data_IF_896928845264
#
_entry.id   IF_896928845264
#
_cell.length_a   1.000
_cell.length_b   1.000
_cell.length_c   1.000
_cell.angle_alpha   90.00
_cell.angle_beta   90.00
_cell.angle_gamma   90.00
#
_symmetry.space_group_name_H-M   'P 1'
#
loop_
_entity.id
_entity.type
_entity.pdbx_description
1 polymer ?
#
# COMPACT_ATOMS: atom_id res chain seq x y z
N UNK A 1 -8.69 4.18 -10.26
CA UNK A 1 -8.68 3.10 -9.21
C UNK A 1 -9.54 2.34 -9.79
N UNK A 2 -10.77 2.03 -11.23
CA UNK A 2 -11.59 1.06 -11.37
C UNK A 2 -10.61 0.78 -12.40
N UNK A 3 -9.30 1.12 -12.88
CA UNK A 3 -8.71 0.05 -14.30
C UNK A 3 -7.93 -0.59 -13.18
N UNK A 4 -7.61 -1.02 -12.03
CA UNK A 4 -6.66 -1.77 -10.94
C UNK A 4 -7.57 -2.97 -10.39
N UNK A 5 -8.34 -2.73 -10.71
CA UNK A 5 -10.17 -3.59 -10.12
C UNK A 5 -9.41 -5.07 -10.90
N UNK A 6 -10.14 -5.07 -12.19
CA UNK A 6 -9.75 -6.80 -12.25
C UNK A 6 -7.85 -7.55 -12.57
N UNK A 7 -6.99 -6.72 -12.21
CA UNK A 7 -5.61 -7.00 -12.09
C UNK A 7 -5.30 -7.38 -10.20
N UNK A 8 -6.23 -7.13 -9.57
CA UNK A 8 -6.55 -7.06 -8.11
C UNK A 8 -7.20 -8.44 -7.88
N UNK A 9 -7.96 -8.83 -9.02
CA UNK A 9 -9.30 -9.86 -9.17
C UNK A 9 -8.63 -10.90 -9.62
N UNK A 10 -7.30 -10.59 -10.41
CA UNK A 10 -6.83 -11.35 -11.22
C UNK A 10 -5.98 -12.34 -9.99
N UNK A 11 -5.15 -11.38 -9.63
CA UNK A 11 -4.26 -11.91 -8.73
C UNK A 11 -4.71 -12.87 -7.37
N UNK A 12 -6.09 -12.39 -6.70
CA UNK A 12 -6.65 -13.42 -6.09
C UNK A 12 -6.81 -14.58 -6.93
N UNK A 13 -7.61 -14.83 -7.83
CA UNK A 13 -7.87 -16.39 -8.66
C UNK A 13 -6.97 -16.80 -8.86
N UNK A 14 -5.64 -16.17 -9.30
CA UNK A 14 -3.93 -17.39 -9.39
C UNK A 14 -3.52 -17.27 -8.00
N UNK A 15 -3.90 -16.78 -7.02
CA UNK A 15 -3.29 -17.19 -5.84
C UNK A 15 -3.86 -17.88 -5.29
N UNK A 16 -5.38 -18.53 -5.57
CA UNK A 16 -6.22 -19.23 -4.84
C UNK A 16 -6.01 -20.55 -5.68
N UNK A 17 -5.76 -20.27 -6.81
CA UNK A 17 -5.71 -21.27 -8.04
C UNK A 17 -4.18 -22.35 -7.60
N UNK A 18 -3.15 -21.51 -7.20
CA UNK A 18 -1.87 -22.36 -7.16
C UNK A 18 -1.69 -22.60 -5.63
N UNK A 19 -2.87 -21.77 -4.51
CA UNK A 19 -3.23 -22.67 -3.44
C UNK A 19 -3.72 -23.82 -3.66
N UNK A 20 -4.43 -23.70 -4.09
CA UNK A 20 -5.41 -25.24 -4.65
C UNK A 20 -4.75 -26.01 -5.21
N UNK A 21 -3.91 -25.66 -5.82
CA UNK A 21 -2.75 -27.01 -6.58
C UNK A 21 -1.57 -27.63 -5.29
N UNK A 22 -1.32 -26.51 -4.76
CA UNK A 22 -0.65 -26.88 -2.99
C UNK A 22 -1.51 -27.27 -2.35
N UNK A 23 -2.57 -27.31 -1.84
CA UNK A 23 -3.19 -28.10 -0.84
C UNK A 23 -3.15 -29.44 -1.52
N UNK A 24 -3.48 -29.89 -3.02
CA UNK A 24 -3.22 -31.10 -3.92
C UNK A 24 -2.23 -32.12 -3.61
N UNK A 25 -0.99 -31.18 -4.07
CA UNK A 25 0.64 -31.74 -3.65
C UNK A 25 0.68 -32.25 -2.76
N UNK A 26 0.38 -31.60 -1.53
CA UNK A 26 0.54 -31.92 0.10
C UNK A 26 -0.10 -32.93 0.52
N UNK A 27 -1.42 -33.27 0.00
CA UNK A 27 -2.40 -34.41 0.57
C UNK A 27 -1.78 -35.47 1.03
N UNK A 28 -2.12 -36.03 2.24
CA UNK A 28 -1.77 -37.42 2.08
C UNK A 28 -2.92 -38.16 1.08
N UNK A 29 -3.89 -38.02 1.47
CA UNK A 29 -5.11 -38.75 0.15
C UNK A 29 -4.63 -39.03 -1.06
N UNK A 30 -4.71 -37.67 -1.16
CA UNK A 30 -4.20 -36.98 -2.75
C UNK A 30 -2.66 -38.10 -3.23
N UNK A 31 -1.98 -38.11 -2.65
CA UNK A 31 -0.61 -38.68 -2.39
C UNK A 31 -0.67 -40.35 -2.90
N UNK A 32 -1.37 -40.63 -2.15
CA UNK A 32 -1.70 -42.40 -1.77
C UNK A 32 -2.57 -42.29 -3.36
N UNK A 33 -3.40 -41.72 -3.44
CA UNK A 33 -4.76 -41.67 -4.32
C UNK A 33 -3.88 -42.09 -5.86
N UNK A 34 -3.03 -40.91 -6.23
CA UNK A 34 -1.77 -41.00 -7.43
C UNK A 34 -1.22 -41.87 -7.80
N UNK A 35 -0.50 -42.50 -6.46
CA UNK A 35 0.29 -43.98 -6.58
C UNK A 35 -0.52 -44.72 -7.75
N UNK A 36 -2.12 -44.67 -7.29
CA UNK A 36 -2.83 -45.81 -8.51
C UNK A 36 -3.67 -45.09 -9.59
N UNK A 37 -3.22 -43.30 -9.72
CA UNK A 37 -3.87 -43.34 -10.99
C UNK A 37 -4.81 -43.83 -12.02
N UNK A 38 -3.66 -44.49 -12.76
CA UNK A 38 -3.93 -45.36 -14.07
C UNK A 38 -4.80 -46.03 -13.52
N UNK A 39 -5.30 -47.07 -12.36
CA UNK A 39 -6.15 -48.30 -12.24
C UNK A 39 -7.50 -47.32 -11.63
N UNK A 40 -7.76 -45.82 -10.66
CA UNK A 40 -8.48 -45.61 -10.88
C UNK A 40 -8.55 -44.11 -10.42
N UNK A 41 -8.81 -43.05 -11.57
CA UNK A 41 -8.30 -41.74 -11.50
C UNK A 41 -9.80 -41.09 -10.90
N UNK A 42 -10.54 -41.55 -10.81
CA UNK A 42 -11.82 -41.18 -9.85
C UNK A 42 -11.43 -41.14 -8.42
N UNK A 43 -10.47 -41.78 -7.83
CA UNK A 43 -10.35 -41.44 -6.20
C UNK A 43 -9.38 -40.22 -6.04
N UNK A 44 -8.34 -40.58 -6.91
CA UNK A 44 -7.40 -39.10 -6.94
C UNK A 44 -8.13 -38.05 -7.36
N UNK A 45 -8.85 -37.99 -8.19
CA UNK A 45 -10.09 -36.66 -8.44
C UNK A 45 -11.03 -36.04 -7.25
N UNK A 46 -11.72 -37.15 -6.56
CA UNK A 46 -12.42 -36.81 -5.54
C UNK A 46 -11.86 -36.88 -4.16
N UNK A 47 -10.47 -37.16 -3.95
CA UNK A 47 -9.39 -36.80 -3.16
C UNK A 47 -9.16 -35.17 -3.06
N UNK A 48 -8.74 -35.06 -4.34
CA UNK A 48 -8.24 -33.68 -4.41
C UNK A 48 -9.53 -32.46 -4.26
N UNK A 49 -10.39 -32.69 -5.04
CA UNK A 49 -12.03 -31.86 -4.55
C UNK A 49 -12.08 -32.01 -3.10
N UNK A 50 -12.26 -32.86 -2.35
CA UNK A 50 -12.43 -33.22 -1.20
C UNK A 50 -11.45 -32.26 -0.25
N UNK A 51 -9.59 -32.42 -0.20
CA UNK A 51 -8.72 -31.84 0.36
C UNK A 51 -9.39 -30.14 0.05
N UNK A 52 -9.19 -29.68 -0.88
CA UNK A 52 -9.52 -28.42 -1.41
C UNK A 52 -10.54 -28.18 -0.90
N UNK A 53 -11.79 -28.43 -0.74
CA UNK A 53 -12.79 -28.26 -0.07
C UNK A 53 -13.24 -28.07 1.29
N UNK A 54 -12.28 -28.55 1.63
CA UNK A 54 -12.20 -28.77 3.57
C UNK A 54 -11.34 -27.88 3.91
N UNK A 55 -10.19 -27.89 3.09
CA UNK A 55 -9.38 -26.39 3.15
C UNK A 55 -9.91 -25.10 3.11
N UNK A 56 -10.76 -24.85 2.18
CA UNK A 56 -10.99 -23.68 1.95
C UNK A 56 -12.75 -23.25 2.68
N UNK A 57 -13.23 -24.35 3.22
CA UNK A 57 -14.48 -24.21 4.15
C UNK A 57 -13.48 -24.10 5.38
N UNK A 58 -13.02 -24.66 5.70
CA UNK A 58 -12.20 -24.68 7.13
C UNK A 58 -11.98 -23.17 7.17
N UNK A 59 -11.25 -22.02 6.12
CA UNK A 59 -11.09 -21.32 6.33
C UNK A 59 -11.91 -20.45 6.44
N UNK A 60 -12.96 -20.32 5.33
CA UNK A 60 -14.17 -19.45 5.96
C UNK A 60 -14.98 -19.69 6.66
N UNK A 61 -14.96 -20.83 7.44
CA UNK A 61 -15.66 -21.13 8.50
C UNK A 61 -14.80 -20.46 10.06
N UNK A 62 -13.20 -20.22 9.91
CA UNK A 62 -12.58 -19.70 10.49
C UNK A 62 -12.28 -18.03 10.62
N UNK A 63 -12.90 -17.91 9.05
CA UNK A 63 -12.49 -16.56 8.71
C UNK A 63 -13.90 -15.35 9.33
N UNK A 64 -14.84 -16.04 8.64
CA UNK A 64 -16.46 -15.58 8.05
C UNK A 64 -17.13 -15.65 9.32
N UNK A 65 -18.22 -17.07 9.21
CA UNK A 65 -18.58 -17.74 9.77
C UNK A 65 -18.66 -19.33 10.13
N UNK A 66 -18.94 -19.31 10.97
CA UNK A 66 -18.93 -20.93 11.53
C UNK A 66 -20.47 -21.27 11.40
N UNK A 67 -21.14 -21.93 10.36
CA UNK A 67 -22.30 -22.52 9.93
C UNK A 67 -22.42 -23.84 10.97
N UNK A 68 -20.99 -24.58 11.56
CA UNK A 68 -20.99 -25.96 12.59
C UNK A 68 -21.89 -25.29 13.55
N UNK A 69 -21.88 -24.33 14.15
CA UNK A 69 -21.95 -23.99 15.50
C UNK A 69 -23.49 -23.79 15.81
N UNK A 70 -24.23 -24.37 17.01
CA UNK A 70 -25.89 -24.51 17.02
C UNK A 70 -26.27 -22.68 16.77
N UNK A 71 -25.59 -21.88 17.79
CA UNK A 71 -26.26 -20.77 17.46
C UNK A 71 -25.23 -19.21 16.47
N UNK A 72 -26.39 -18.65 16.25
CA UNK A 72 -26.06 -17.33 15.58
C UNK A 72 -24.40 -16.46 16.15
N UNK A 73 -24.51 -16.81 17.58
CA UNK A 73 -23.51 -15.92 18.13
C UNK A 73 -22.05 -16.73 18.06
N UNK A 74 -22.03 -17.89 18.21
CA UNK A 74 -21.31 -18.40 18.22
C UNK A 74 -20.57 -18.70 16.83
N UNK A 75 -21.22 -19.01 15.95
CA UNK A 75 -21.03 -18.42 14.14
C UNK A 75 -20.44 -17.47 13.83
N UNK A 76 -20.84 -16.10 14.59
CA UNK A 76 -20.22 -15.21 14.20
C UNK A 76 -19.17 -14.57 14.70
N UNK A 77 -18.70 -15.19 15.91
CA UNK A 77 -17.46 -15.40 16.53
C UNK A 77 -16.09 -15.38 15.90
N UNK A 78 -16.54 -16.10 14.45
CA UNK A 78 -15.08 -16.25 13.41
C UNK A 78 -14.92 -14.88 13.15
N UNK A 79 -15.66 -14.22 12.59
CA UNK A 79 -15.77 -12.64 11.55
C UNK A 79 -15.02 -11.96 12.84
N UNK A 80 -15.59 -11.93 14.18
CA UNK A 80 -15.27 -10.80 15.36
C UNK A 80 -13.71 -11.33 15.60
N UNK A 81 -13.64 -12.78 15.65
CA UNK A 81 -11.44 -13.10 15.88
C UNK A 81 -10.91 -12.16 14.62
N UNK A 82 -11.67 -12.56 13.47
CA UNK A 82 -10.84 -12.05 12.10
C UNK A 82 -10.39 -10.57 12.29
N UNK A 83 -11.34 -9.61 12.90
CA UNK A 83 -11.55 -8.34 13.04
C UNK A 83 -10.69 -8.06 14.41
N UNK A 84 -10.73 -8.96 15.24
CA UNK A 84 -9.40 -9.03 16.20
C UNK A 84 -8.11 -9.03 15.85
N UNK A 85 -7.87 -9.67 14.82
CA UNK A 85 -6.60 -10.44 14.44
C UNK A 85 -5.75 -9.25 13.52
N UNK A 86 -7.26 -8.25 12.70
CA UNK A 86 -7.06 -7.15 11.59
C UNK A 86 -6.52 -6.61 12.20
N UNK A 87 -6.80 -5.60 13.82
CA UNK A 87 -6.65 -4.41 14.34
C UNK A 87 -5.48 -3.80 14.04
N UNK A 88 -4.17 -4.87 15.10
CA UNK A 88 -2.35 -4.63 14.89
C UNK A 88 -1.91 -4.74 13.71
N UNK A 89 -2.73 -5.19 12.44
CA UNK A 89 -2.52 -5.33 11.07
C UNK A 89 -2.44 -4.45 10.50
N UNK A 90 -3.81 -3.71 10.67
CA UNK A 90 -4.13 -2.39 9.95
C UNK A 90 -3.38 -1.04 10.52
N UNK A 91 -3.46 -1.15 11.90
CA UNK A 91 -3.00 -0.07 12.63
C UNK A 91 -0.84 0.26 12.08
N UNK A 92 -0.53 -1.17 12.18
CA UNK A 92 0.76 -1.41 11.32
C UNK A 92 1.31 -0.72 10.17
N UNK A 93 0.34 -1.75 9.40
CA UNK A 93 0.71 -0.92 8.14
C UNK A 93 -0.02 0.37 7.61
N UNK A 94 -0.89 0.74 8.33
CA UNK A 94 -0.45 2.91 8.27
C UNK A 94 0.38 3.17 8.82
N UNK A 95 1.27 3.07 9.60
CA UNK A 95 2.61 3.13 9.71
C UNK A 95 3.50 2.65 8.72
N UNK A 96 3.73 1.72 8.56
CA UNK A 96 4.34 1.32 7.36
C UNK A 96 4.18 1.95 5.78
N UNK A 97 3.30 2.43 5.71
CA UNK A 97 2.54 2.62 4.33
C UNK A 97 2.57 4.40 4.92
N UNK A 98 2.77 4.99 5.57
CA UNK A 98 2.87 6.18 5.59
C UNK A 98 4.40 6.69 5.65
N UNK A 99 5.52 5.77 6.03
CA UNK A 99 7.04 5.87 5.58
C UNK A 99 6.99 5.99 4.38
N UNK A 100 6.37 4.61 3.75
CA UNK A 100 6.23 4.67 2.04
C UNK A 100 6.26 6.28 1.68
N UNK A 101 5.05 6.82 1.92
CA UNK A 101 4.96 8.28 1.25
C UNK A 101 5.66 9.18 1.48
N UNK A 102 6.31 8.83 2.46
CA UNK A 102 7.80 9.58 2.84
C UNK A 102 8.94 9.27 1.63
N UNK A 103 8.83 8.41 1.51
CA UNK A 103 9.99 8.18 1.03
C UNK A 103 11.05 7.23 1.43
N UNK A 104 10.90 6.91 2.37
CA UNK A 104 11.50 5.59 3.40
C UNK A 104 10.80 4.62 3.66
N UNK A 105 11.54 3.74 3.73
CA UNK A 105 11.25 1.86 3.40
C UNK A 105 11.44 1.64 5.01
N UNK A 106 10.62 1.58 5.78
CA UNK A 106 10.23 1.33 7.30
C UNK A 106 10.30 -0.13 7.48
N UNK A 107 11.46 -0.85 7.57
CA UNK A 107 11.16 -2.29 7.89
C UNK A 107 11.45 -2.94 9.45
N UNK A 108 11.55 -1.52 10.54
CA UNK A 108 11.63 -1.54 11.46
C UNK A 108 10.45 -1.56 12.20
N UNK A 109 8.92 -2.01 11.85
CA UNK A 109 7.74 -2.58 12.31
C UNK A 109 7.68 -3.33 13.29
N UNK A 110 8.32 -4.27 13.34
CA UNK A 110 8.63 -5.50 14.65
C UNK A 110 9.40 -4.47 15.89
N UNK A 111 10.48 -3.73 15.81
CA UNK A 111 10.96 -3.60 16.90
C UNK A 111 10.19 -2.09 17.13
N UNK A 112 9.48 -1.54 16.88
CA UNK A 112 8.67 -0.26 17.14
C UNK A 112 7.61 -1.08 17.80
N UNK A 113 6.90 -1.66 17.95
CA UNK A 113 5.62 -2.91 18.29
C UNK A 113 6.21 -3.34 19.60
N UNK A 114 7.56 -3.87 19.68
CA UNK A 114 8.47 -4.55 20.90
C UNK A 114 8.26 -3.39 21.59
N UNK A 115 8.76 -2.67 21.77
CA UNK A 115 8.93 -1.14 22.80
C UNK A 115 7.72 -0.62 23.18
N UNK A 116 6.53 -0.40 22.14
CA UNK A 116 5.15 0.39 22.37
C UNK A 116 4.77 -1.14 23.46
N UNK A 117 4.72 -2.17 23.11
CA UNK A 117 4.76 -3.13 24.17
C UNK A 117 5.14 -3.02 25.36
N UNK A 118 6.20 -2.63 25.31
CA UNK A 118 6.98 -2.45 26.41
C UNK A 118 6.77 -1.28 27.46
N UNK A 119 6.48 0.07 26.34
CA UNK A 119 6.00 1.03 27.18
C UNK A 119 4.87 0.87 27.71
N UNK A 120 3.77 0.47 27.28
CA UNK A 120 2.26 0.07 27.31
C UNK A 120 2.20 -0.91 28.85
N UNK A 121 2.83 -2.06 28.45
CA UNK A 121 3.08 -3.03 29.67
C UNK A 121 3.36 -2.37 31.07
N UNK A 122 4.85 -1.61 30.61
CA UNK A 122 5.04 -0.94 32.04
C UNK A 122 4.47 0.12 32.83
N UNK A 123 3.58 0.65 32.41
CA UNK A 123 2.61 1.65 32.62
C UNK A 123 1.07 0.57 33.42
N UNK A 124 0.94 -0.61 32.69
CA UNK A 124 -0.11 -1.35 32.63
C UNK A 124 0.32 -2.25 33.89
N UNK A 125 1.03 -2.56 34.31
CA UNK A 125 1.90 -3.36 35.72
C UNK A 125 2.40 -2.76 36.49
N UNK A 126 3.15 -1.54 36.57
CA UNK A 126 3.67 -1.30 37.68
C UNK A 126 2.75 0.19 38.18
N UNK A 127 2.11 0.65 37.24
CA UNK A 127 1.28 1.98 37.78
C UNK A 127 0.01 1.32 38.23
N UNK A 128 -0.45 2.46 39.41
CA UNK A 128 -1.99 2.12 40.11
C UNK A 128 -2.70 3.30 39.76
N UNK A 129 -3.28 3.71 38.52
CA UNK A 129 -4.20 4.23 38.33
C UNK A 129 -5.81 4.13 38.28
N UNK A 130 -6.67 5.06 38.44
CA UNK A 130 -8.17 4.91 38.51
C UNK A 130 -8.40 4.37 37.26
N UNK A 131 -9.15 3.66 36.77
CA UNK A 131 -10.16 2.80 35.51
C UNK A 131 -10.42 4.14 34.93
N UNK A 132 -10.30 3.99 33.14
CA UNK A 132 -10.32 4.94 32.15
C UNK A 132 -8.52 5.85 31.98
N UNK A 133 -8.52 6.62 33.10
CA UNK A 133 -7.34 7.01 33.23
C UNK A 133 -6.04 6.01 33.07
N UNK A 134 -5.68 5.37 33.51
CA UNK A 134 -5.04 4.03 33.59
C UNK A 134 -4.59 3.91 31.92
N UNK A 135 -5.98 3.61 31.34
CA UNK A 135 -5.73 3.21 30.25
C UNK A 135 -5.25 4.05 29.46
N UNK A 136 -5.77 5.43 28.86
CA UNK A 136 -5.14 6.73 28.50
C UNK A 136 -3.47 6.53 28.55
N UNK A 137 -3.00 6.72 29.73
CA UNK A 137 -1.34 6.55 30.05
C UNK A 137 -1.05 5.95 29.47
N UNK A 138 -1.45 4.27 29.55
CA UNK A 138 -0.92 2.95 28.69
C UNK A 138 -0.78 3.39 27.37
N UNK A 139 -1.88 3.64 26.52
CA UNK A 139 -1.92 3.93 25.29
C UNK A 139 -0.80 5.13 24.95
N UNK A 140 -0.94 6.02 25.44
CA UNK A 140 -0.04 6.99 25.16
C UNK A 140 1.24 6.89 25.39
N UNK A 141 1.58 5.87 26.36
CA UNK A 141 2.94 5.99 26.48
C UNK A 141 3.43 4.62 25.68
N UNK A 142 2.77 4.04 25.52
CA UNK A 142 3.08 2.64 24.35
C UNK A 142 3.17 3.11 23.14
N UNK A 143 2.15 4.27 22.77
CA UNK A 143 2.42 4.86 21.25
C UNK A 143 3.57 6.17 21.29
N UNK A 144 3.88 6.45 22.11
CA UNK A 144 5.71 7.27 22.48
C UNK A 144 6.20 6.70 22.40
N UNK A 145 6.43 5.58 23.04
CA UNK A 145 7.48 4.32 22.71
C UNK A 145 7.90 4.22 21.16
N UNK A 146 6.50 3.62 20.61
CA UNK A 146 6.89 3.47 19.21
C UNK A 146 7.34 4.57 18.22
N UNK A 147 6.65 5.49 18.42
CA UNK A 147 6.45 6.88 17.77
C UNK A 147 8.51 7.27 18.28
N UNK A 148 8.68 7.36 19.46
CA UNK A 148 10.86 7.53 19.34
C UNK A 148 11.40 6.57 18.85
N UNK A 149 11.16 4.93 18.64
CA UNK A 149 12.08 4.41 18.31
C UNK A 149 12.22 4.25 17.16
N UNK A 150 10.95 4.57 16.01
CA UNK A 150 10.84 5.11 14.23
C UNK A 150 11.80 6.13 14.23
N UNK A 151 11.36 7.47 15.62
CA UNK A 151 12.06 8.58 15.21
C UNK A 151 13.87 8.32 15.08
N UNK A 152 14.51 7.64 16.10
CA UNK A 152 15.84 7.49 15.87
C UNK A 152 16.56 7.51 14.71
N UNK A 153 15.53 6.43 13.94
CA UNK A 153 16.06 5.77 12.61
C UNK A 153 15.91 7.34 11.50
N UNK A 154 14.67 7.76 12.06
CA UNK A 154 14.32 8.71 11.28
C UNK A 154 15.46 10.72 11.22
N UNK A 155 16.19 10.45 12.21
CA UNK A 155 16.97 11.54 12.94
C UNK A 155 18.24 10.95 12.21
N UNK A 156 18.41 9.67 12.45
CA UNK A 156 19.98 9.28 11.71
C UNK A 156 19.62 9.69 10.39
N UNK A 157 19.01 8.98 9.40
CA UNK A 157 18.95 9.21 8.17
C UNK A 157 18.54 10.93 7.66
N UNK A 158 18.22 11.56 8.29
CA UNK A 158 17.90 13.02 8.21
C UNK A 158 19.30 13.67 9.11
N UNK A 159 19.77 13.79 9.29
CA UNK A 159 21.36 14.00 10.18
C UNK A 159 22.68 13.28 8.95
N UNK A 160 22.86 11.96 8.96
CA UNK A 160 23.99 11.58 8.66
C UNK A 160 23.85 10.32 6.80
N UNK A 161 23.01 10.46 6.47
CA UNK A 161 22.05 9.93 5.64
C UNK A 161 22.06 8.96 5.28
N UNK A 162 22.28 7.46 6.43
CA UNK A 162 22.24 6.44 6.85
C UNK A 162 21.31 5.52 6.28
N UNK A 163 21.18 4.10 5.15
CA UNK A 163 20.01 3.71 4.97
C UNK A 163 19.35 3.21 5.48
N UNK A 164 17.87 4.08 5.73
CA UNK A 164 16.94 3.99 6.85
C UNK A 164 16.65 2.29 7.17
N UNK A 165 17.02 0.85 5.79
CA UNK A 165 16.46 0.05 5.51
C UNK A 165 17.29 -0.58 6.52
N UNK A 166 18.84 -0.56 6.53
CA UNK A 166 19.75 -1.36 7.50
C UNK A 166 19.44 -0.90 8.93
N UNK A 167 19.43 0.71 9.04
CA UNK A 167 19.24 0.99 10.40
C UNK A 167 17.95 0.49 10.78
N UNK A 168 16.71 0.39 10.40
CA UNK A 168 15.59 0.24 11.14
C UNK A 168 15.27 -1.62 11.26
N UNK A 169 16.67 -2.20 10.37
CA UNK A 169 16.84 -3.76 10.80
C UNK A 169 17.52 -4.21 12.41
N UNK A 170 18.78 -3.02 11.79
CA UNK A 170 19.40 -2.97 13.62
C UNK A 170 18.99 -2.91 14.48
N UNK A 171 18.08 -2.13 14.33
CA UNK A 171 17.02 -1.04 15.49
C UNK A 171 16.14 -2.29 16.56
N UNK A 172 15.59 -3.41 15.57
CA UNK A 172 14.82 -4.75 15.34
C UNK A 172 15.34 -5.42 16.62
N UNK A 173 17.07 -6.01 16.36
CA UNK A 173 17.24 -6.68 16.83
C UNK A 173 17.44 -5.76 18.59
N UNK A 174 17.90 -4.40 18.31
CA UNK A 174 18.56 -3.71 20.06
C UNK A 174 16.82 -3.63 20.53
N UNK A 175 15.70 -3.70 19.75
CA UNK A 175 14.52 -3.42 20.68
C UNK A 175 14.54 -5.18 21.19
N UNK A 176 14.76 -6.07 20.14
CA UNK A 176 14.36 -7.51 21.11
C UNK A 176 15.40 -7.74 22.25
N UNK A 177 16.28 -7.08 22.04
CA UNK A 177 17.16 -6.97 23.42
C UNK A 177 16.75 -6.33 24.22
N UNK A 178 16.18 -5.06 24.29
CA UNK A 178 15.73 -4.10 25.08
C UNK A 178 14.42 -4.85 25.73
N UNK A 179 14.00 -5.37 25.47
CA UNK A 179 12.49 -6.18 25.61
C UNK A 179 12.89 -7.15 26.40
N UNK A 180 13.93 -8.06 25.90
CA UNK A 180 14.45 -9.17 26.86
C UNK A 180 15.10 -8.88 28.18
N UNK A 181 15.58 -8.10 28.39
CA UNK A 181 16.30 -7.12 29.28
C UNK A 181 14.76 -6.72 30.30
N UNK A 182 14.07 -5.80 29.51
CA UNK A 182 13.17 -5.25 30.27
C UNK A 182 12.21 -6.57 31.05
N UNK A 183 11.44 -7.89 30.58
CA UNK A 183 11.60 -8.82 30.72
C UNK A 183 12.11 -9.85 31.70
N UNK A 184 13.49 -9.84 31.65
CA UNK A 184 14.01 -10.30 32.88
C UNK A 184 14.36 -9.51 34.18
N UNK A 185 14.25 -7.88 33.84
CA UNK A 185 14.25 -6.90 35.48
C UNK A 185 12.89 -6.87 35.72
N UNK A 186 13.20 -7.21 37.12
CA UNK A 186 11.72 -6.92 38.11
C UNK A 186 11.29 -5.72 38.48
N UNK A 187 11.90 -4.81 37.91
CA UNK A 187 11.24 -3.59 38.30
C UNK A 187 11.04 -2.68 36.91
N UNK A 188 11.54 -3.65 36.02
CA UNK A 188 10.27 -3.20 34.64
C UNK A 188 9.21 -3.93 34.04
N UNK A 189 9.66 -5.14 33.88
CA UNK A 189 8.50 -5.94 32.94
C UNK A 189 8.34 -6.95 33.98
N UNK A 190 9.20 -7.96 34.35
CA UNK A 190 9.08 -9.20 34.63
C UNK A 190 8.45 -9.65 35.96
N UNK A 191 7.58 -10.43 35.61
CA UNK A 191 6.55 -10.79 36.61
C UNK A 191 7.06 -11.04 38.14
N UNK A 192 6.41 -10.22 39.28
CA UNK A 192 7.01 -10.89 40.73
C UNK A 192 6.89 -12.21 40.89
N UNK A 193 7.99 -12.35 41.22
CA UNK A 193 7.91 -14.11 41.92
C UNK A 193 7.98 -15.20 41.30
N UNK A 194 8.46 -14.53 39.64
CA UNK A 194 8.39 -15.44 38.78
C UNK A 194 9.92 -15.21 37.95
N UNK A 195 10.80 -16.58 38.09
CA UNK A 195 12.14 -16.46 37.34
C UNK A 195 11.54 -16.22 35.45
N UNK A 196 10.49 -16.54 35.06
CA UNK A 196 10.25 -16.29 33.48
C UNK A 196 10.22 -15.04 33.04
N UNK A 197 10.90 -15.19 31.57
CA UNK A 197 11.09 -13.96 31.06
C UNK A 197 9.75 -13.55 30.33
N UNK A 198 8.63 -12.94 30.86
CA UNK A 198 7.23 -12.82 30.64
C UNK A 198 7.00 -11.69 31.74
N UNK A 199 6.19 -10.35 30.85
CA UNK A 199 5.72 -9.73 31.82
C UNK A 199 5.12 -10.02 33.33
N UNK A 200 4.57 -8.88 34.11
CA UNK A 200 3.66 -9.27 34.86
C UNK A 200 2.01 -8.96 34.25
N UNK A 201 1.34 -9.53 34.97
CA UNK A 201 -0.09 -9.01 34.91
C UNK A 201 -0.81 -8.36 34.18
N UNK A 202 -1.37 -7.58 33.40
CA UNK A 202 -1.77 -6.68 33.17
C UNK A 202 -2.83 -6.03 34.01
N UNK A 203 -2.83 -4.84 34.84
CA UNK A 203 -4.06 -4.49 35.45
C UNK A 203 -5.11 -4.17 34.74
N UNK A 204 -6.48 -4.96 35.21
CA UNK A 204 -7.73 -4.62 34.35
C UNK A 204 -8.08 -3.33 34.25
N UNK A 205 -7.81 -2.34 35.03
CA UNK A 205 -7.94 -0.77 34.75
C UNK A 205 -7.11 -0.48 33.48
N UNK A 206 -6.11 -1.03 32.48
CA UNK A 206 -5.36 -1.02 31.64
C UNK A 206 -5.66 -1.62 30.47
N UNK A 207 -6.59 -2.80 30.45
CA UNK A 207 -6.78 -3.60 29.52
C UNK A 207 -7.60 -3.12 28.70
N UNK A 208 -7.21 -3.16 27.42
CA UNK A 208 -8.04 -2.82 26.82
C UNK A 208 -9.51 -3.51 26.45
N UNK A 209 -10.84 -2.93 26.79
CA UNK A 209 -12.49 -2.93 26.94
C UNK A 209 -12.68 -3.89 25.49
N UNK A 210 -13.60 -5.20 26.08
CA UNK A 210 -14.04 -5.54 25.15
C UNK A 210 -15.02 -4.90 24.50
N UNK A 211 -15.69 -4.86 22.91
CA UNK A 211 -16.53 -4.11 21.97
C UNK A 211 -18.13 -4.89 22.57
N UNK A 212 -18.06 -6.16 22.08
CA UNK A 212 -19.20 -6.62 22.21
C UNK A 212 -19.50 -8.09 23.11
N UNK A 213 -19.20 -7.58 24.65
CA UNK A 213 -19.17 -8.73 25.88
C UNK A 213 -17.76 -9.56 25.33
N UNK A 214 -17.89 -10.55 26.55
CA UNK A 214 -17.12 -11.35 26.80
C UNK A 214 -16.30 -12.48 26.14
N UNK A 215 -17.98 -13.35 25.50
CA UNK A 215 -17.45 -14.06 23.98
C UNK A 215 -16.48 -13.78 23.08
N UNK A 216 -16.11 -11.97 23.13
CA UNK A 216 -15.16 -12.06 21.73
C UNK A 216 -14.64 -11.13 21.74
N UNK A 217 -13.36 -11.94 21.35
CA UNK A 217 -12.11 -10.83 21.60
C UNK A 217 -11.63 -9.85 21.25
N UNK A 218 -12.81 -9.07 20.51
CA UNK A 218 -12.66 -7.92 19.86
C UNK A 218 -12.49 -6.58 21.27
N UNK A 219 -11.46 -5.84 20.74
CA UNK A 219 -11.12 -4.82 21.59
C UNK A 219 -11.62 -3.40 21.13
N UNK A 220 -11.89 -2.42 21.86
CA UNK A 220 -11.39 -1.44 21.76
C UNK A 220 -10.44 -0.58 20.64
N UNK A 221 -9.27 -1.19 20.83
CA UNK A 221 -8.45 -1.16 19.48
C UNK A 221 -9.08 -0.75 18.15
N UNK A 222 -9.98 -1.66 17.80
CA UNK A 222 -10.72 -1.88 16.44
C UNK A 222 -11.17 -0.24 16.25
N UNK A 223 -11.49 0.05 17.07
CA UNK A 223 -11.90 1.71 16.88
C UNK A 223 -11.29 2.92 16.77
N UNK A 224 -9.70 2.56 17.46
CA UNK A 224 -8.97 3.17 17.39
C UNK A 224 -7.88 3.32 15.75
N UNK A 225 -7.73 1.59 15.98
CA UNK A 225 -7.23 1.43 14.33
C UNK A 225 -7.84 2.32 12.90
N UNK A 226 -9.29 1.92 13.22
CA UNK A 226 -10.34 2.54 12.29
C UNK A 226 -10.57 4.32 12.22
N UNK A 227 -10.17 4.67 13.67
CA UNK A 227 -9.61 6.17 13.52
C UNK A 227 -8.74 6.65 13.23
N UNK A 228 -7.28 5.60 13.25
CA UNK A 228 -5.91 5.77 12.18
C UNK A 228 -6.22 6.04 10.77
N UNK A 229 -7.02 5.11 10.69
CA UNK A 229 -7.57 5.05 8.93
C UNK A 229 -7.79 6.33 8.32
N UNK A 230 -8.75 6.98 9.07
CA UNK A 230 -9.53 8.49 9.03
C UNK A 230 -8.15 9.74 9.36
N UNK A 231 -7.64 9.17 10.74
CA UNK A 231 -6.90 10.34 11.00
C UNK A 231 -5.45 10.35 9.61
N UNK A 232 -4.64 9.01 9.28
CA UNK A 232 -3.68 8.99 7.81
C UNK A 232 -4.51 9.36 6.95
N UNK A 233 -5.92 9.69 6.58
CA UNK A 233 -6.43 9.42 5.38
C UNK A 233 -6.48 11.01 5.18
N UNK A 234 -7.08 11.85 6.35
CA UNK A 234 -6.63 13.57 6.83
C UNK A 234 -5.59 13.95 6.51
N UNK A 235 -4.09 13.41 7.63
CA UNK A 235 -3.08 14.01 7.05
C UNK A 235 -2.45 13.69 6.11
N UNK A 236 -2.75 12.86 4.91
CA UNK A 236 -1.77 12.70 3.70
C UNK A 236 -2.69 13.41 2.58
N UNK A 237 -4.40 13.27 2.82
CA UNK A 237 -4.90 13.97 1.41
C UNK A 237 -5.64 15.55 1.82
N UNK A 238 -5.27 15.79 3.18
CA UNK A 238 -6.12 16.99 3.01
C UNK A 238 -5.43 17.73 4.23
N UNK A 239 -4.17 17.62 4.51
CA UNK A 239 -3.48 18.64 5.30
C UNK A 239 -1.96 18.80 4.39
N UNK A 240 -1.25 20.04 4.91
CA UNK A 240 -0.20 20.87 4.52
C UNK A 240 1.24 20.03 4.91
N UNK A 241 1.31 19.07 6.06
CA UNK A 241 2.56 17.88 6.46
C UNK A 241 2.24 17.41 5.21
N UNK A 242 1.07 16.51 5.14
CA UNK A 242 0.50 15.16 4.59
C UNK A 242 1.31 15.77 2.88
N UNK A 243 0.97 16.90 2.30
CA UNK A 243 1.31 17.15 0.93
C UNK A 243 3.13 17.19 0.50
N UNK A 244 3.67 18.42 2.17
CA UNK A 244 5.38 18.12 2.35
C UNK A 244 5.86 16.57 1.94
N UNK A 245 5.49 16.07 2.63
CA UNK A 245 5.69 14.55 3.06
C UNK A 245 5.52 13.90 1.89
N UNK A 246 4.47 13.58 1.06
CA UNK A 246 4.69 12.85 -0.16
C UNK A 246 5.12 13.74 -1.64
N UNK A 247 5.45 15.05 -1.34
CA UNK A 247 5.93 15.75 -2.48
C UNK A 247 7.65 15.17 -2.20
N UNK A 248 8.50 15.05 -0.98
CA UNK A 248 9.89 14.89 0.09
C UNK A 248 9.69 12.91 -0.80
N UNK A 249 8.95 12.52 -0.77
CA UNK A 249 8.75 11.06 -0.95
C UNK A 249 8.97 10.65 -2.44
N UNK A 250 8.13 11.31 -2.92
CA UNK A 250 8.50 11.65 -5.03
C UNK A 250 9.83 12.25 -5.38
N UNK A 251 10.18 13.32 -4.96
CA UNK A 251 11.86 13.77 -5.14
C UNK A 251 11.92 14.62 -4.17
N UNK A 252 13.08 14.35 -3.16
CA UNK A 252 13.64 14.87 -2.66
C UNK A 252 14.69 16.17 -2.81
N UNK A 253 14.86 16.11 -4.33
CA UNK A 253 15.37 16.93 -4.28
C UNK A 253 14.86 18.38 -5.21
N UNK A 254 13.69 17.83 -5.71
CA UNK A 254 12.69 19.15 -5.77
C UNK A 254 12.12 19.60 -4.57
N UNK A 255 12.00 18.32 -3.44
CA UNK A 255 11.39 19.02 -1.93
C UNK A 255 11.99 20.26 -1.72
N UNK A 256 12.98 19.90 -1.94
CA UNK A 256 14.86 21.21 -1.33
C UNK A 256 14.84 22.34 -1.86
N UNK A 257 14.23 22.17 -3.62
CA UNK A 257 14.54 23.51 -4.45
C UNK A 257 13.05 24.40 -3.94
N UNK A 258 11.91 23.53 -4.11
CA UNK A 258 10.84 23.91 -3.40
C UNK A 258 10.61 24.39 -2.02
N UNK A 259 12.04 25.01 -1.07
CA UNK A 259 12.08 25.64 -0.05
C UNK A 259 11.18 24.14 1.37
N UNK A 260 11.48 22.78 1.20
CA UNK A 260 11.24 21.76 2.11
C UNK A 260 11.74 21.62 2.60
N UNK A 261 12.17 21.26 4.07
CA UNK A 261 13.01 20.58 4.71
C UNK A 261 12.75 19.14 4.81
N UNK A 262 13.78 18.83 3.94
CA UNK A 262 13.77 17.20 3.70
C UNK A 262 13.91 16.30 5.07
N UNK A 263 14.86 17.13 5.77
CA UNK A 263 14.96 15.83 6.93
C UNK A 263 13.93 16.34 8.38
N UNK A 264 13.31 17.28 8.53
CA UNK A 264 12.81 17.58 9.49
C UNK A 264 11.27 16.63 8.98
N UNK A 265 11.21 16.65 7.70
CA UNK A 265 9.94 15.27 6.69
C UNK A 265 10.35 13.53 7.49
N UNK A 266 11.60 13.42 6.99
CA UNK A 266 12.14 12.16 7.52
C UNK A 266 12.05 12.12 8.89
N UNK A 267 12.59 12.35 9.94
CA UNK A 267 12.18 12.42 11.15
C UNK A 267 10.46 12.12 11.47
N UNK A 268 9.31 13.65 11.22
CA UNK A 268 8.41 13.88 11.70
C UNK A 268 7.28 12.23 10.96
N UNK A 269 8.01 12.10 9.56
CA UNK A 269 7.53 10.78 8.75
C UNK A 269 7.59 9.55 9.47
N UNK A 270 8.54 9.14 9.35
CA UNK A 270 9.70 7.87 11.15
C UNK A 270 8.49 8.36 12.56
N UNK A 271 8.38 9.41 13.17
CA UNK A 271 7.81 9.67 14.55
C UNK A 271 6.30 9.35 14.29
N UNK A 272 5.55 9.79 13.16
CA UNK A 272 4.30 9.67 12.90
C UNK A 272 4.27 7.98 12.47
N UNK A 273 4.63 7.59 11.70
CA UNK A 273 4.73 5.86 11.33
C UNK A 273 5.08 5.10 12.41
N UNK A 274 6.09 5.27 13.73
CA UNK A 274 6.02 4.38 14.75
C UNK A 274 4.87 4.52 15.57
N UNK A 275 4.00 5.63 15.62
CA UNK A 275 2.79 6.13 16.87
C UNK A 275 1.93 4.95 15.98
N UNK A 276 1.98 5.12 14.81
CA UNK A 276 0.92 4.24 13.96
C UNK A 276 1.40 2.39 14.59
N UNK A 277 2.64 2.41 14.11
CA UNK A 277 2.78 0.99 15.04
C UNK A 277 2.50 0.87 15.96
N UNK A 278 2.60 1.88 16.94
CA UNK A 278 2.88 1.63 18.24
C UNK A 278 1.40 1.37 18.79
N UNK A 279 0.41 1.64 18.20
CA UNK A 279 -1.25 1.34 18.18
C UNK A 279 -1.23 -0.40 18.08
N UNK A 280 -0.52 -0.84 16.94
CA UNK A 280 -0.57 -2.17 16.67
C UNK A 280 0.42 -2.55 18.11
N UNK A 281 1.24 -2.31 18.75
CA UNK A 281 2.03 -3.18 19.88
C UNK A 281 1.05 -2.88 21.49
N UNK A 282 0.58 -1.91 21.08
CA UNK A 282 -0.13 -1.10 22.62
C UNK A 282 -1.87 -2.55 22.29
N UNK A 283 -1.99 -2.60 21.33
CA UNK A 283 -3.34 -3.30 21.06
C UNK A 283 -2.85 -5.06 21.32
N UNK A 284 -1.75 -5.26 20.76
CA UNK A 284 -1.40 -7.18 21.22
C UNK A 284 -1.13 -7.12 22.79
N UNK A 285 -0.01 -5.72 23.10
CA UNK A 285 0.40 -5.99 24.86
C UNK A 285 -1.21 -6.21 25.97
N UNK A 286 -2.08 -4.75 25.39
CA UNK A 286 -3.32 -4.65 26.43
C UNK A 286 -4.47 -5.18 25.96
N UNK A 287 -4.34 -6.31 25.18
CA UNK A 287 -5.63 -7.11 24.44
C UNK A 287 -6.27 -8.26 25.25
N UNK A 288 -5.45 -8.37 26.75
CA UNK A 288 -6.27 -9.38 27.59
C UNK A 288 -5.05 -8.79 29.02
N UNK A 289 -5.85 -9.83 30.10
CA UNK A 289 -4.89 -9.62 31.28
C UNK A 289 -3.28 -10.55 31.30
N UNK A 290 -3.35 -11.63 30.46
CA UNK A 290 -2.57 -12.15 30.00
C UNK A 290 -1.01 -11.59 30.13
N UNK A 291 0.28 -11.83 30.51
CA UNK A 291 1.56 -11.61 30.25
C UNK A 291 1.85 -12.07 28.82
N UNK A 292 2.97 -11.40 27.96
CA UNK A 292 3.56 -11.15 27.31
C UNK A 292 5.00 -11.63 27.24
N UNK A 293 5.44 -12.21 26.24
CA UNK A 293 6.78 -12.50 26.02
C UNK A 293 7.84 -11.95 25.23
N UNK A 294 8.69 -12.24 24.72
CA UNK A 294 9.79 -12.01 23.56
C UNK A 294 9.06 -12.19 22.15
N UNK A 295 7.80 -12.96 22.33
CA UNK A 295 7.00 -12.94 20.60
C UNK A 295 5.93 -12.36 20.23
N UNK A 296 5.76 -11.59 21.19
CA UNK A 296 4.73 -10.38 21.33
C UNK A 296 4.13 -9.70 20.19
N UNK A 297 5.00 -9.42 19.01
CA UNK A 297 5.35 -8.97 17.96
C UNK A 297 4.44 -10.06 17.19
N UNK A 298 4.27 -11.23 17.03
CA UNK A 298 3.97 -12.10 16.20
C UNK A 298 3.58 -12.18 15.15
N UNK A 299 5.25 -11.59 14.41
CA UNK A 299 5.49 -11.47 12.60
C UNK A 299 4.75 -10.53 12.14
N UNK A 300 3.56 -9.68 13.01
CA UNK A 300 2.80 -8.97 12.33
C UNK A 300 3.50 -7.14 11.90
N UNK A 301 4.40 -7.02 12.52
CA UNK A 301 5.56 -5.89 12.33
C UNK A 301 6.48 -6.48 10.82
N UNK A 302 6.50 -7.61 10.26
CA UNK A 302 6.94 -7.64 8.83
C UNK A 302 5.49 -8.15 8.19
N UNK A 303 4.84 -8.47 8.64
CA UNK A 303 3.56 -8.63 7.49
C UNK A 303 2.94 -7.32 7.47
N UNK A 304 3.20 -6.41 8.09
CA UNK A 304 2.29 -4.63 7.99
C UNK A 304 2.87 -4.27 6.60
N UNK A 305 4.44 -4.77 6.58
CA UNK A 305 4.86 -4.13 5.18
C UNK A 305 4.04 -4.96 3.77
N UNK A 306 3.91 -6.30 3.89
CA UNK A 306 3.15 -6.35 3.05
C UNK A 306 1.51 -6.19 2.58
N UNK A 307 1.05 -5.99 4.07
CA UNK A 307 0.06 -5.13 4.43
C UNK A 307 -0.70 -3.64 3.59
N UNK A 308 0.87 -3.10 3.97
CA UNK A 308 1.19 -2.08 3.17
C UNK A 308 1.08 -1.56 1.63
N UNK A 309 2.15 -2.68 1.39
CA UNK A 309 2.07 -2.81 -0.39
C UNK A 309 1.09 -3.54 -0.89
N UNK A 310 0.06 -4.63 -0.59
CA UNK A 310 -1.18 -5.04 -0.86
C UNK A 310 -2.14 -3.46 -1.13
N UNK A 311 -2.27 -2.83 0.00
CA UNK A 311 -3.32 -1.52 0.07
C UNK A 311 -2.70 -0.30 -0.83
N UNK A 312 -1.69 -0.58 -1.25
CA UNK A 312 -1.16 0.42 -2.14
C UNK A 312 -0.49 1.82 -1.61
N UNK A 313 -0.38 1.26 0.06
CA UNK A 313 0.28 2.96 0.68
C UNK A 313 -0.90 3.93 0.54
N UNK A 314 -2.51 2.86 0.34
CA UNK A 314 -3.53 4.66 1.00
C UNK A 314 -4.33 3.76 2.05
N UNK A 315 -4.69 4.78 2.62
CA UNK A 315 -5.37 4.17 3.98
C UNK A 315 -6.97 3.38 4.01
N UNK A 316 -7.54 3.14 3.22
CA UNK A 316 -8.45 2.30 2.50
C UNK A 316 -7.94 1.10 1.89
N UNK A 317 -7.03 1.39 1.28
CA UNK A 317 -6.30 -0.17 0.51
C UNK A 317 -6.05 -0.87 2.00
N UNK A 318 -5.01 0.01 2.95
CA UNK A 318 -4.47 -0.32 4.00
C UNK A 318 -5.56 -1.32 5.02
N UNK A 319 -6.87 -0.42 4.93
CA UNK A 319 -7.62 -1.13 6.04
C UNK A 319 -8.25 -2.64 4.88
N UNK A 320 -8.48 -2.29 4.03
CA UNK A 320 -9.01 -3.38 3.19
C UNK A 320 -8.32 -4.85 3.43
N UNK A 321 -6.88 -4.27 3.43
CA UNK A 321 -5.73 -5.34 3.04
C UNK A 321 -5.60 -6.08 4.75
N UNK A 322 -5.67 -5.36 5.69
CA UNK A 322 -5.63 -5.51 7.19
C UNK A 322 -6.88 -6.81 7.26
N UNK A 323 -8.29 -6.37 6.47
CA UNK A 323 -8.93 -7.13 6.77
C UNK A 323 -9.08 -8.25 6.47
N UNK A 324 -8.18 -8.44 4.84
CA UNK A 324 -8.61 -9.76 4.68
C UNK A 324 -7.23 -10.69 5.17
N UNK A 325 -5.46 -10.09 6.00
CA UNK A 325 -4.30 -10.70 6.16
C UNK A 325 -5.06 -10.98 7.83
N UNK A 326 -6.05 -10.33 8.79
CA UNK A 326 -6.72 -10.56 9.87
C UNK A 326 -7.83 -12.00 9.47
N UNK A 327 -8.27 -12.29 8.36
CA UNK A 327 -9.26 -13.08 7.66
C UNK A 327 -8.41 -14.61 7.79
N UNK A 328 -7.66 -14.62 6.76
CA UNK A 328 -7.02 -15.64 6.45
C UNK A 328 -6.04 -16.05 8.05
N UNK A 329 -5.67 -15.08 9.00
CA UNK A 329 -4.69 -15.24 9.65
C UNK A 329 -5.67 -15.94 10.90
N UNK A 330 -7.17 -15.48 11.56
CA UNK A 330 -8.44 -16.15 12.04
C UNK A 330 -8.47 -17.25 11.38
N UNK A 331 -8.88 -17.32 10.13
CA UNK A 331 -9.31 -19.04 9.61
C UNK A 331 -8.21 -19.98 9.44
N UNK A 332 -6.69 -19.54 9.33
CA UNK A 332 -5.48 -20.53 9.62
C UNK A 332 -5.43 -21.57 10.73
N UNK A 333 -6.13 -21.25 12.10
CA UNK A 333 -6.34 -21.99 13.47
C UNK A 333 -7.95 -22.71 13.14
N UNK A 334 -8.75 -22.47 12.24
CA UNK A 334 -9.67 -23.48 12.19
C UNK A 334 -9.40 -24.50 10.96
N UNK A 335 -8.15 -23.84 9.94
CA UNK A 335 -7.74 -25.12 9.07
C UNK A 335 -6.83 -26.09 9.65
N UNK A 336 -6.03 -25.63 10.78
CA UNK A 336 -5.18 -26.56 11.41
C UNK A 336 -5.72 -27.26 12.31
N UNK A 337 -6.73 -26.99 12.74
CA UNK A 337 -8.03 -28.28 13.75
C UNK A 337 -8.41 -29.53 12.56
N UNK A 338 -9.05 -28.59 11.41
CA UNK A 338 -9.49 -29.49 10.17
C UNK A 338 -8.02 -30.08 9.80
N UNK A 339 -6.83 -30.16 10.48
CA UNK A 339 -5.72 -31.08 10.07
C UNK A 339 -5.27 -30.79 9.17
N UNK A 340 -5.20 -29.35 8.28
CA UNK A 340 -5.02 -28.69 7.19
C UNK A 340 -3.75 -27.77 7.49
N UNK A 341 -2.35 -28.08 7.10
CA UNK A 341 -1.27 -27.00 7.60
C UNK A 341 -1.87 -25.95 7.21
N UNK A 342 -1.41 -24.66 8.59
CA UNK A 342 -1.72 -23.66 8.55
C UNK A 342 -0.36 -22.56 7.35
N UNK A 343 0.44 -23.41 7.54
CA UNK A 343 1.69 -23.04 6.23
C UNK A 343 1.20 -22.78 5.05
N UNK A 344 0.08 -23.50 4.47
CA UNK A 344 -0.69 -22.69 3.61
C UNK A 344 -1.38 -21.77 3.04
N UNK A 345 -1.65 -20.98 4.22
CA UNK A 345 -2.13 -19.81 4.34
C UNK A 345 -1.31 -18.30 4.14
N UNK A 346 0.20 -18.54 4.83
CA UNK A 346 0.90 -17.91 4.35
C UNK A 346 1.75 -17.60 3.25
N UNK A 347 2.12 -19.01 2.48
CA UNK A 347 1.94 -19.05 0.99
C UNK A 347 0.77 -18.77 0.31
N UNK A 348 -0.32 -18.69 0.60
CA UNK A 348 -1.48 -17.92 -0.58
C UNK A 348 -0.80 -16.53 -0.42
N UNK A 349 -1.24 -16.19 0.70
CA UNK A 349 -0.65 -14.33 1.20
C UNK A 349 0.22 -14.17 -0.23
N UNK A 350 1.20 -14.76 0.54
CA UNK A 350 2.81 -14.59 -0.37
C UNK A 350 2.47 -14.94 -1.95
N UNK A 351 1.70 -15.85 -2.30
CA UNK A 351 1.01 -15.63 -3.60
C UNK A 351 0.63 -14.72 -4.13
N UNK A 352 -0.60 -14.09 -3.41
CA UNK A 352 -1.37 -13.08 -3.64
C UNK A 352 -0.75 -11.34 -3.88
N UNK A 353 0.50 -10.98 -2.98
CA UNK A 353 1.26 -10.52 -2.75
C UNK A 353 1.82 -10.28 -4.23
N UNK A 354 2.45 -11.49 -3.97
CA UNK A 354 3.43 -11.26 -5.71
C UNK A 354 2.73 -11.14 -6.59
N UNK A 355 1.53 -11.68 -6.94
CA UNK A 355 0.78 -11.29 -8.01
C UNK A 355 0.42 -9.93 -8.58
N UNK A 356 -0.01 -9.31 -6.97
CA UNK A 356 -0.42 -7.73 -6.94
C UNK A 356 0.43 -6.92 -7.59
N UNK A 357 2.02 -7.40 -7.11
CA UNK A 357 3.43 -6.75 -7.14
C UNK A 357 3.50 -6.70 -8.88
N UNK A 358 2.86 -7.94 -9.18
CA UNK A 358 3.18 -8.42 -10.83
C UNK A 358 2.22 -7.98 -11.81
N UNK A 359 1.86 -6.42 -11.64
CA UNK A 359 0.56 -6.27 -12.73
C UNK A 359 0.78 -6.91 -13.87
N UNK A 360 1.51 -6.48 -14.69
CA UNK A 360 2.24 -6.86 -15.99
C UNK A 360 1.78 -8.72 -16.31
N UNK A 361 2.38 -9.08 -15.47
CA UNK A 361 1.97 -10.79 -15.26
C UNK A 361 0.74 -11.47 -15.15
N UNK A 362 -0.48 -10.75 -14.40
CA UNK A 362 -1.91 -11.06 -14.07
C UNK A 362 -2.06 -10.59 -15.70
N UNK A 363 -1.69 -9.34 -15.99
CA UNK A 363 -2.91 -8.81 -17.39
C UNK A 363 -2.34 -9.72 -18.46
N UNK A 364 -1.13 -10.22 -18.45
CA UNK A 364 -0.85 -11.12 -19.79
C UNK A 364 -1.47 -12.58 -19.54
N UNK A 365 -1.65 -13.30 -18.17
CA UNK A 365 -2.40 -14.42 -17.89
C UNK A 365 -3.97 -14.36 -18.57
N UNK A 366 -4.46 -12.89 -18.03
CA UNK A 366 -5.85 -12.92 -18.48
C UNK A 366 -6.25 -11.81 -19.33
N UNK A 367 -5.16 -11.52 -20.38
CA UNK A 367 -5.42 -10.99 -21.25
C UNK A 367 -5.88 -9.07 -21.29
N UNK A 368 -5.50 -8.89 -20.01
CA UNK A 368 -6.25 -7.31 -19.68
C UNK A 368 -5.79 -6.44 -20.77
N UNK A 369 -6.17 -5.21 -20.72
CA UNK A 369 -5.76 -4.27 -21.65
C UNK A 369 -4.41 -3.33 -21.43
N UNK A 370 -3.33 -3.07 -21.78
CA UNK A 370 -1.83 -2.35 -21.02
C UNK A 370 -2.77 -0.96 -20.65
N UNK A 371 -2.36 -0.48 -19.59
CA UNK A 371 -2.90 0.85 -18.97
C UNK A 371 -1.81 1.88 -19.64
N UNK A 372 -3.23 2.84 -20.20
CA UNK A 372 -2.31 4.31 -21.00
C UNK A 372 -2.44 3.84 -22.30
N UNK A 373 -2.94 2.72 -23.00
CA UNK A 373 -3.25 2.55 -24.52
C UNK A 373 -4.81 3.15 -24.42
N UNK A 374 -5.43 3.97 -25.70
CA UNK A 374 -6.50 4.50 -25.87
C UNK A 374 -7.11 2.80 -26.08
N UNK A 375 -8.46 2.92 -25.48
CA UNK A 375 -9.46 2.53 -25.63
C UNK A 375 -9.85 1.79 -27.36
N UNK A 376 -9.55 0.68 -27.39
CA UNK A 376 -10.45 0.48 -28.99
C UNK A 376 -11.97 1.47 -29.68
N UNK A 377 -12.86 1.54 -28.57
CA UNK A 377 -13.71 2.85 -28.64
C UNK A 377 -13.17 3.67 -28.42
N UNK A 378 -12.08 4.62 -28.00
CA UNK A 378 -11.50 5.61 -28.36
C UNK A 378 -10.69 5.70 -29.42
N UNK A 379 -10.06 5.16 -29.49
CA UNK A 379 -9.43 4.90 -30.89
C UNK A 379 -9.82 4.96 -32.24
N UNK A 380 -11.21 4.32 -32.03
CA UNK A 380 -12.06 4.75 -33.16
C UNK A 380 -13.34 6.46 -33.22
N UNK A 381 -13.54 5.95 -32.53
CA UNK A 381 -13.48 7.72 -31.85
C UNK A 381 -12.79 8.69 -32.28
N UNK A 382 -11.00 8.84 -32.30
CA UNK A 382 -10.41 9.35 -32.57
C UNK A 382 -10.02 9.68 -34.57
N UNK A 383 -9.95 8.00 -34.72
CA UNK A 383 -10.17 8.14 -36.15
C UNK A 383 -11.79 8.99 -37.10
N UNK A 384 -11.86 8.68 -36.12
CA UNK A 384 -13.69 9.16 -36.86
C UNK A 384 -13.42 10.51 -36.90
N UNK A 385 -12.93 11.34 -35.59
CA UNK A 385 -13.05 12.69 -35.31
C UNK A 385 -11.91 13.19 -36.57
N UNK A 386 -10.27 12.64 -36.57
CA UNK A 386 -9.68 13.03 -37.49
C UNK A 386 -10.30 12.85 -38.73
N UNK A 387 -10.83 11.88 -39.20
CA UNK A 387 -11.24 11.75 -40.96
C UNK A 387 -12.26 13.06 -40.97
N UNK A 388 -13.09 13.78 -39.72
CA UNK A 388 -14.02 14.63 -39.91
C UNK A 388 -13.12 16.01 -39.95
N UNK A 389 -12.09 15.77 -39.29
CA UNK A 389 -11.12 17.24 -39.77
C UNK A 389 -10.34 17.43 -40.52
N UNK A 390 -10.01 16.14 -41.41
CA UNK A 390 -9.24 15.82 -42.84
C UNK A 390 -10.09 16.30 -43.77
N UNK A 391 -12.02 16.34 -43.88
CA UNK A 391 -12.48 16.64 -44.40
C UNK A 391 -13.31 18.21 -44.76
N UNK A 392 -13.03 18.59 -43.26
CA UNK A 392 -13.56 19.97 -43.20
C UNK A 392 -11.97 20.88 -43.88
N UNK A 393 -10.95 19.85 -43.57
CA UNK A 393 -9.91 21.48 -44.12
C UNK A 393 -9.73 21.15 -45.19
N UNK A 394 -9.64 19.97 -46.06
CA UNK A 394 -10.12 19.85 -47.67
C UNK A 394 -11.47 20.38 -48.34
N UNK A 395 -12.37 20.80 -47.21
CA UNK A 395 -13.36 21.70 -47.95
C UNK A 395 -13.18 23.05 -47.52
N UNK A 396 -12.49 23.89 -46.69
CA UNK A 396 -11.92 25.02 -46.99
C UNK A 396 -10.66 25.24 -47.88
N UNK A 397 -9.87 24.37 -47.85
CA UNK A 397 -8.80 24.72 -48.99
C UNK A 397 -9.44 24.91 -50.56
N UNK A 398 -10.46 24.03 -50.70
CA UNK A 398 -11.30 24.28 -52.35
C UNK A 398 -12.19 25.60 -52.21
N UNK A 399 -12.19 27.01 -50.99
CA UNK A 399 -13.02 27.93 -51.00
C UNK A 399 -12.10 28.97 -51.01
N UNK A 400 -11.03 29.40 -51.20
CA UNK A 400 -10.41 30.45 -50.98
C UNK A 400 -10.49 31.06 -52.51
N UNK A 401 -11.23 31.32 -52.57
CA UNK A 401 -11.19 32.05 -54.24
C UNK A 401 -10.72 33.69 -53.88
N UNK A 402 -9.73 34.79 -54.72
CA UNK A 402 -9.23 35.52 -54.01
C UNK A 402 -10.39 36.95 -53.60
N UNK A 403 -9.95 37.08 -52.07
CA UNK A 403 -10.43 38.17 -51.67
C UNK A 403 -9.44 39.40 -51.75
N UNK A 404 -9.69 40.14 -53.00
CA UNK A 404 -9.67 41.90 -52.91
C UNK A 404 -10.02 42.65 -52.23
N UNK A 405 -9.42 43.03 -51.14
CA UNK A 405 -9.56 44.34 -49.89
C UNK A 405 -9.34 45.71 -50.83
N UNK A 406 -9.97 46.34 -50.62
CA UNK A 406 -9.59 47.99 -51.16
C UNK A 406 -9.36 48.43 -49.91
N UNK A 407 -8.21 48.97 -48.87
CA UNK A 407 -7.54 49.59 -48.16
C UNK A 407 -7.50 51.41 -48.56
N UNK A 408 -8.56 52.13 -47.73
CA UNK A 408 -8.41 53.66 -48.04
C UNK A 408 -6.84 53.85 -46.69
N UNK A 409 -5.73 54.40 -47.16
CA UNK A 409 -4.82 55.06 -46.86
C UNK A 409 -4.79 56.40 -46.82
N UNK A 410 -4.72 57.27 -45.93
CA UNK A 410 -4.75 58.84 -45.65
C UNK A 410 -3.46 58.94 -45.48
N UNK A 411 -2.98 60.13 -46.37
CA UNK A 411 -1.40 60.39 -45.93
C UNK A 411 -1.29 61.91 -44.77
N UNK A 412 -0.24 61.67 -44.52
CA UNK A 412 0.21 62.75 -43.64
C UNK A 412 -0.89 64.52 -44.04
N UNK A 413 -0.99 64.59 -45.07
CA UNK A 413 -1.34 65.91 -45.32
C UNK A 413 -3.17 65.98 -45.61
N UNK A 414 -3.78 64.67 -45.56
CA UNK A 414 -5.12 64.46 -45.29
C UNK A 414 -6.08 64.20 -46.65
N UNK A 415 -5.29 63.88 -47.64
CA UNK A 415 -5.98 63.51 -48.44
C UNK A 415 -6.05 61.76 -48.69
N UNK A 416 -7.00 61.51 -48.80
CA UNK A 416 -7.26 60.08 -49.38
C UNK A 416 -6.61 59.36 -50.98
N UNK A 417 -5.95 58.47 -50.93
CA UNK A 417 -5.69 57.92 -51.99
C UNK A 417 -5.58 56.48 -51.91
N UNK A 418 -6.72 55.79 -53.25
CA UNK A 418 -6.97 54.34 -53.20
C UNK A 418 -5.72 53.86 -53.63
N UNK A 419 -4.82 52.51 -53.71
CA UNK A 419 -4.17 51.92 -53.99
C UNK A 419 -4.60 50.34 -53.84
N UNK A 420 -4.51 49.47 -54.63
CA UNK A 420 -4.62 48.23 -55.21
C UNK A 420 -3.61 47.80 -54.65
N UNK A 421 -3.64 46.58 -54.20
CA UNK A 421 -2.54 45.29 -53.58
C UNK A 421 -2.61 43.90 -54.01
N UNK A 422 -2.05 43.70 -54.59
CA UNK A 422 -2.72 42.33 -55.23
C UNK A 422 -1.51 41.57 -54.32
N UNK A 423 -2.33 40.81 -53.19
CA UNK A 423 -1.40 39.26 -52.10
C UNK A 423 -1.50 38.38 -53.48
N UNK A 424 -0.44 38.25 -54.16
CA UNK A 424 0.21 36.89 -55.06
C UNK A 424 0.23 35.65 -54.34
N UNK A 425 -0.79 34.88 -53.77
CA UNK A 425 -0.04 33.63 -52.96
C UNK A 425 0.83 32.69 -54.40
N UNK A 426 1.73 32.18 -53.70
CA UNK A 426 2.64 31.61 -54.43
C UNK A 426 2.60 30.34 -54.03
N UNK A 427 2.48 28.73 -54.92
CA UNK A 427 2.62 27.42 -54.69
C UNK A 427 3.57 26.98 -53.70
N UNK A 428 4.61 27.97 -53.26
CA UNK A 428 5.00 27.21 -52.30
C UNK A 428 4.66 27.11 -50.33
N UNK A 429 3.72 28.31 -50.49
CA UNK A 429 2.92 28.48 -49.47
C UNK A 429 2.25 27.07 -48.88
N UNK A 430 1.21 26.94 -50.33
CA UNK A 430 0.51 26.17 -50.49
C UNK A 430 1.06 24.62 -50.04
N UNK A 431 2.17 24.26 -50.32
CA UNK A 431 3.32 23.45 -50.20
C UNK A 431 3.61 22.48 -48.63
N UNK A 432 3.72 24.14 -47.74
CA UNK A 432 4.43 23.51 -46.50
C UNK A 432 3.12 23.88 -45.72
N UNK A 433 2.15 24.36 -46.07
CA UNK A 433 1.09 23.72 -45.57
C UNK A 433 0.42 22.66 -45.98
N UNK A 434 0.10 21.56 -46.67
CA UNK A 434 0.01 20.48 -47.19
C UNK A 434 1.01 19.27 -47.20
N UNK A 435 2.79 19.74 -46.61
CA UNK A 435 3.44 19.36 -45.96
C UNK A 435 3.14 18.82 -44.21
N UNK A 436 2.76 20.03 -43.38
CA UNK A 436 2.23 20.07 -42.37
C UNK A 436 0.75 19.26 -41.88
N UNK A 437 -0.49 19.37 -43.16
CA UNK A 437 -1.31 18.45 -42.88
C UNK A 437 -0.90 17.10 -43.40
N UNK A 438 0.09 16.55 -43.92
CA UNK A 438 0.65 15.27 -44.35
C UNK A 438 1.50 14.58 -42.74
N UNK A 439 2.30 16.00 -42.49
CA UNK A 439 2.97 15.35 -41.35
C UNK A 439 1.95 14.78 -39.56
N UNK A 440 0.94 15.95 -39.54
CA UNK A 440 -0.51 15.37 -38.90
C UNK A 440 -1.25 14.04 -38.98
N UNK A 441 -1.47 13.94 -40.43
CA UNK A 441 -2.16 12.71 -40.80
C UNK A 441 -0.89 11.36 -40.56
N UNK A 442 0.18 11.39 -40.98
CA UNK A 442 1.11 10.12 -40.68
C UNK A 442 0.71 10.04 -39.27
N UNK A 443 0.92 11.17 -38.34
CA UNK A 443 0.94 10.72 -36.80
C UNK A 443 -0.58 10.75 -35.88
N UNK A 444 -1.63 10.48 -37.16
CA UNK A 444 -2.88 10.25 -36.54
C UNK A 444 -2.91 8.69 -37.47
N UNK A 445 -2.59 8.20 -38.24
CA UNK A 445 -1.99 6.78 -38.90
C UNK A 445 -1.35 6.11 -38.07
N UNK A 446 0.27 6.65 -37.38
CA UNK A 446 0.83 6.08 -36.48
C UNK A 446 2.05 5.02 -37.16
N UNK A 447 2.23 5.93 -38.42
CA UNK A 447 3.27 5.45 -39.09
C UNK A 447 4.75 5.82 -38.84
N UNK A 448 4.65 6.88 -37.93
CA UNK A 448 5.98 7.60 -37.68
C UNK A 448 6.03 7.55 -35.85
N UNK A 449 6.98 7.07 -35.34
CA UNK A 449 7.22 7.72 -33.83
C UNK A 449 7.25 8.73 -33.60
N UNK A 450 6.77 9.49 -32.46
CA UNK A 450 6.89 11.01 -32.05
C UNK A 450 8.28 10.85 -31.69
N UNK A 451 9.14 11.93 -32.27
CA UNK A 451 10.79 12.48 -31.98
C UNK A 451 10.46 13.21 -30.46
N UNK A 452 11.29 12.71 -29.39
CA UNK A 452 11.30 13.04 -28.08
C UNK A 452 11.85 14.14 -28.67
N UNK A 453 11.39 15.39 -27.08
CA UNK A 453 12.31 16.87 -28.04
C UNK A 453 12.69 16.79 -26.68
N UNK A 454 14.02 16.16 -27.17
CA UNK A 454 15.48 16.39 -26.21
C UNK A 454 16.41 17.57 -27.32
N UNK A 455 16.43 18.69 -27.23
CA UNK A 455 17.28 19.47 -27.93
C UNK A 455 16.56 20.79 -27.63
N UNK A 456 16.77 21.35 -26.35
CA UNK A 456 17.36 22.67 -26.23
C UNK A 456 18.75 22.24 -25.58
N UNK A 457 19.54 22.62 -26.28
CA UNK A 457 20.70 22.38 -26.05
C UNK A 457 21.27 23.62 -24.93
N UNK A 458 21.73 23.43 -23.91
CA UNK A 458 22.59 24.79 -23.32
C UNK A 458 24.33 24.25 -23.32
N UNK A 459 25.23 24.79 -24.11
CA UNK A 459 26.25 24.32 -24.49
C UNK A 459 27.52 24.39 -23.00
N UNK A 460 27.99 23.73 -22.54
CA UNK A 460 29.15 23.81 -21.64
C UNK A 460 30.35 24.62 -21.75
N UNK A 461 30.34 25.62 -20.70
CA UNK A 461 31.42 26.56 -20.88
C UNK A 461 32.60 25.21 -20.65
N UNK A 462 33.96 25.97 -21.85
CA UNK A 462 35.00 25.35 -21.48
C UNK A 462 35.66 26.29 -19.73
N UNK A 463 36.24 25.27 -19.26
CA UNK A 463 36.82 25.45 -18.50
C UNK A 463 38.40 24.75 -18.19
N UNK A 464 39.36 24.67 -19.17
CA UNK A 464 40.44 24.04 -19.42
C UNK A 464 41.25 25.45 -19.43
N UNK A 465 42.46 25.31 -18.18
CA UNK A 465 43.19 26.62 -18.13
C UNK A 465 43.68 26.92 -16.32
N UNK A 466 44.39 26.38 -15.56
CA UNK A 466 44.86 26.77 -14.85
C UNK A 466 45.45 25.62 -13.32
N UNK A 467 47.07 24.62 -14.13
CA UNK A 467 47.64 23.96 -13.27
C UNK A 467 48.20 25.08 -12.12
N UNK A 468 47.87 24.56 -11.30
CA UNK A 468 49.14 23.78 -9.64
C UNK A 468 48.76 23.72 -8.97
#
# INVERSE_FOLDING_TARGET
MMSQFPVVLGAFVLAIVAGSLLIVFTNADVQAAAGYFFAKPQDMLSAAGNAISEAYSALFRGAIYDYTKPTFEQGIASLMNSLHEATPLIAAGLGVGLAFRVGMFNIGGQGQILLAAAGAGWVATRMELPAGIHLIVALVVGIAFGALWAGIAGILKARTGAHEVIVTIMLNHVARYLLLFALGTQWLLQAIGSSNVKSGYMAETAVLPKLFGDQYRVTVGLLIAIAAVFFVWWLLEKSSLGFRMRVVGQNPAAARTAGINVGRMYFLGMLIAGALVGIAGVTLALSSKAPFGDGVDAGIGFDAITVALLGGSTPFGILAAGLLFGMFQAGSVTMKIAQVPAELVDIVLALIVLFIAAPPLVRAIFGLPKPGKPSRKERKARKSAAADRASLVAAAAGTVTAVTTETLVTDAAGSEVVTDVAVEITPEVIAEDAADAQVLTDLAEGNVEPVESDAVGVDPIDEEGSEK
#
